data_IF_555525926985
#
_entry.id   IF_555525926985
#
_cell.length_a   1.000
_cell.length_b   1.000
_cell.length_c   1.000
_cell.angle_alpha   90.00
_cell.angle_beta   90.00
_cell.angle_gamma   90.00
#
_symmetry.space_group_name_H-M   'P 1'
#
loop_
_entity.id
_entity.type
_entity.pdbx_description
1 polymer ?
#
# COMPACT_ATOMS: atom_id res chain seq x y z
N UNK A 1 25.89 5.85 21.60
CA UNK A 1 25.31 7.79 21.99
C UNK A 1 24.11 7.57 20.49
N UNK A 2 23.31 7.02 21.34
CA UNK A 2 21.34 7.44 20.46
C UNK A 2 20.51 6.53 20.93
N UNK A 3 20.99 5.31 22.33
CA UNK A 3 20.44 4.35 22.99
C UNK A 3 19.90 4.67 24.39
N UNK A 4 19.58 5.99 24.72
CA UNK A 4 19.58 6.70 26.46
C UNK A 4 18.31 7.52 26.21
N UNK A 5 17.63 7.73 25.78
CA UNK A 5 16.53 9.02 25.54
C UNK A 5 14.75 8.20 26.09
N UNK A 6 15.11 6.97 25.93
CA UNK A 6 13.40 6.53 26.25
C UNK A 6 13.35 5.87 27.76
N UNK A 7 13.81 6.02 28.43
CA UNK A 7 13.89 5.64 29.85
C UNK A 7 13.85 6.90 31.21
N UNK A 8 12.95 7.98 30.50
CA UNK A 8 12.89 8.83 31.91
C UNK A 8 10.74 9.33 31.81
N UNK A 9 10.20 8.53 32.41
CA UNK A 9 8.95 8.67 32.88
C UNK A 9 8.36 8.17 33.62
N UNK A 10 9.46 7.49 34.36
CA UNK A 10 8.44 6.51 35.83
C UNK A 10 9.07 7.83 36.73
N UNK A 11 8.00 8.25 37.68
CA UNK A 11 7.92 8.48 39.00
C UNK A 11 7.20 9.82 39.63
N UNK A 12 5.78 10.23 39.54
CA UNK A 12 5.41 10.59 40.88
C UNK A 12 4.46 9.75 41.34
N UNK A 13 4.91 10.15 42.83
CA UNK A 13 3.87 9.20 43.94
C UNK A 13 2.77 9.91 44.29
N UNK A 14 2.20 8.79 45.52
CA UNK A 14 1.10 9.34 46.11
C UNK A 14 0.15 10.28 46.64
N UNK A 15 -0.79 10.24 47.00
CA UNK A 15 -2.22 9.21 47.87
C UNK A 15 -3.34 9.89 47.95
N UNK A 16 -4.71 9.75 47.95
CA UNK A 16 -5.58 9.72 48.57
C UNK A 16 -6.53 8.87 48.62
N UNK A 17 -6.69 7.98 50.30
CA UNK A 17 -7.35 7.46 50.50
C UNK A 17 -8.97 7.03 50.43
N UNK A 18 -9.54 6.25 49.61
CA UNK A 18 -11.21 5.95 50.10
C UNK A 18 -11.30 4.40 49.34
N UNK A 19 -11.37 3.57 49.93
CA UNK A 19 -11.88 2.50 50.25
C UNK A 19 -13.36 2.04 49.49
N UNK A 20 -13.16 1.12 48.16
CA UNK A 20 -14.10 0.52 47.63
C UNK A 20 -13.62 -1.08 47.20
N UNK A 21 -13.58 -1.85 47.70
CA UNK A 21 -13.13 -3.69 47.00
C UNK A 21 -14.64 -3.27 46.60
N UNK A 22 -15.12 -3.80 44.86
CA UNK A 22 -15.30 -4.62 44.31
C UNK A 22 -14.61 -5.49 43.16
N UNK A 23 -15.39 -6.95 43.19
CA UNK A 23 -14.93 -8.28 42.91
C UNK A 23 -14.21 -7.83 41.44
N UNK A 24 -13.65 -8.75 41.14
CA UNK A 24 -13.42 -9.78 39.71
C UNK A 24 -14.31 -9.63 38.69
N UNK A 25 -13.53 -9.27 37.36
CA UNK A 25 -13.62 -10.04 36.16
C UNK A 25 -14.75 -10.23 35.01
N UNK A 26 -14.05 -9.09 34.30
CA UNK A 26 -14.89 -9.37 32.90
C UNK A 26 -13.26 -9.28 31.92
N UNK A 27 -13.59 -10.50 31.54
CA UNK A 27 -12.73 -10.60 30.46
C UNK A 27 -12.64 -9.91 29.19
N UNK A 28 -11.04 -9.45 28.94
CA UNK A 28 -10.98 -8.57 27.97
C UNK A 28 -11.01 -10.23 27.00
N UNK A 29 -12.45 -9.93 25.73
CA UNK A 29 -12.06 -10.42 24.92
C UNK A 29 -11.04 -9.97 24.09
N UNK A 30 -10.83 -11.52 23.71
CA UNK A 30 -9.79 -11.62 22.32
C UNK A 30 -10.79 -10.84 21.17
N UNK A 31 -10.09 -9.67 21.04
CA UNK A 31 -10.68 -9.05 19.27
C UNK A 31 -10.33 -9.93 18.87
N UNK A 32 -11.24 -10.63 17.70
CA UNK A 32 -10.75 -11.50 16.95
C UNK A 32 -10.19 -10.82 15.69
N UNK A 33 -9.14 -11.23 15.88
CA UNK A 33 -8.25 -11.03 14.79
C UNK A 33 -9.02 -10.76 13.18
N UNK A 34 -9.56 -9.57 12.91
CA UNK A 34 -10.16 -9.32 11.69
C UNK A 34 -9.11 -10.66 10.61
N UNK A 35 -9.46 -10.80 10.00
CA UNK A 35 -8.42 -12.66 9.03
C UNK A 35 -8.22 -11.92 7.83
N UNK A 36 -6.61 -10.88 8.20
CA UNK A 36 -6.02 -10.34 7.08
C UNK A 36 -5.94 -11.18 6.13
N UNK A 37 -6.33 -11.11 5.32
CA UNK A 37 -5.65 -12.29 3.79
C UNK A 37 -4.18 -12.48 3.69
N UNK A 38 -3.98 -13.44 3.97
CA UNK A 38 -2.23 -13.79 3.26
C UNK A 38 -2.01 -14.71 2.57
N UNK A 39 -1.63 -13.38 1.40
CA UNK A 39 -1.27 -14.16 0.01
C UNK A 39 -0.43 -15.33 0.36
N UNK A 40 -0.88 -16.61 -0.83
CA UNK A 40 -0.46 -18.00 -0.87
C UNK A 40 0.22 -17.43 -1.72
N UNK A 41 1.76 -17.11 -1.54
CA UNK A 41 2.75 -17.06 -2.50
C UNK A 41 3.40 -17.84 -2.76
N UNK A 42 3.38 -18.74 -4.11
CA UNK A 42 4.02 -20.03 -4.11
C UNK A 42 5.55 -19.35 -4.36
N UNK A 43 6.56 -20.22 -4.11
CA UNK A 43 8.22 -20.30 -3.77
C UNK A 43 8.62 -19.11 -5.13
N UNK A 44 8.35 -19.74 -5.91
CA UNK A 44 9.03 -18.56 -7.63
C UNK A 44 8.16 -17.28 -7.68
N UNK A 45 6.84 -17.64 -7.07
CA UNK A 45 6.70 -16.18 -7.18
C UNK A 45 6.96 -15.22 -6.17
N UNK A 46 7.20 -15.63 -5.62
CA UNK A 46 8.26 -14.60 -4.35
C UNK A 46 9.38 -14.29 -4.65
N UNK A 47 10.01 -14.89 -5.14
CA UNK A 47 11.71 -15.22 -6.38
C UNK A 47 11.27 -13.85 -7.27
N UNK A 48 10.26 -14.04 -7.79
CA UNK A 48 10.12 -13.06 -9.31
C UNK A 48 9.65 -11.50 -8.19
N UNK A 49 9.05 -11.58 -7.25
CA UNK A 49 8.82 -10.24 -6.46
C UNK A 49 9.96 -9.77 -6.44
N UNK A 50 10.93 -10.32 -5.39
CA UNK A 50 11.93 -10.28 -5.02
C UNK A 50 12.99 -9.33 -6.70
N UNK A 51 13.18 -10.19 -7.22
CA UNK A 51 13.79 -9.58 -8.62
C UNK A 51 12.77 -8.47 -9.45
N UNK A 52 12.05 -8.78 -9.32
CA UNK A 52 11.13 -6.98 -9.82
C UNK A 52 11.60 -5.98 -8.72
N UNK A 53 11.51 -5.72 -7.42
CA UNK A 53 11.68 -4.82 -6.54
C UNK A 53 13.37 -4.37 -6.98
N UNK A 54 14.07 -5.60 -7.01
CA UNK A 54 15.80 -5.08 -7.72
C UNK A 54 15.51 -4.20 -9.02
N UNK A 55 14.93 -5.30 -9.79
CA UNK A 55 14.87 -4.20 -11.53
C UNK A 55 14.41 -3.34 -11.28
N UNK A 56 13.41 -2.40 -10.46
CA UNK A 56 12.21 -1.08 -10.65
C UNK A 56 13.56 -0.35 -9.90
N UNK A 57 14.32 -0.79 -8.66
CA UNK A 57 15.33 0.39 -8.21
C UNK A 57 16.34 0.61 -8.81
N UNK A 58 16.51 -0.54 -9.38
CA UNK A 58 17.68 0.28 -11.03
C UNK A 58 17.04 0.76 -12.35
N UNK A 59 15.85 0.76 -12.23
CA UNK A 59 14.90 1.47 -13.42
C UNK A 59 15.55 2.63 -13.71
N UNK A 60 15.36 3.62 -14.28
CA UNK A 60 16.13 5.03 -14.63
C UNK A 60 14.47 5.62 -14.82
N UNK A 61 13.74 7.22 -13.99
CA UNK A 61 12.66 7.46 -14.05
C UNK A 61 12.29 7.83 -15.84
N UNK A 62 12.60 7.62 -16.80
CA UNK A 62 11.82 7.79 -17.91
C UNK A 62 11.42 9.59 -18.48
N UNK A 63 12.52 10.55 -18.15
CA UNK A 63 11.86 11.54 -18.16
C UNK A 63 12.53 12.49 -19.76
N UNK A 64 11.47 13.27 -19.75
CA UNK A 64 12.08 13.92 -21.50
C UNK A 64 13.31 14.26 -21.39
N UNK A 65 14.00 14.43 -22.40
CA UNK A 65 15.05 14.76 -22.66
C UNK A 65 15.32 16.55 -22.25
N UNK A 66 16.01 16.96 -21.72
CA UNK A 66 16.20 18.42 -21.07
C UNK A 66 15.32 18.95 -19.88
N UNK A 67 14.21 17.83 -19.59
CA UNK A 67 13.30 18.48 -18.53
C UNK A 67 13.86 19.80 -17.58
N UNK A 68 15.15 19.53 -17.15
CA UNK A 68 15.35 19.85 -16.18
C UNK A 68 15.86 21.52 -16.38
N UNK A 69 15.93 21.17 -17.78
CA UNK A 69 16.13 23.17 -17.73
C UNK A 69 15.02 23.68 -18.76
N UNK A 70 14.02 23.44 -18.96
CA UNK A 70 13.27 24.30 -19.03
C UNK A 70 11.66 24.07 -18.63
N UNK A 71 11.28 24.83 -18.31
CA UNK A 71 9.97 24.61 -17.05
C UNK A 71 8.68 24.68 -17.94
N UNK A 72 8.99 24.44 -19.21
CA UNK A 72 7.45 24.59 -20.41
C UNK A 72 7.86 22.56 -20.28
N UNK A 73 8.95 22.34 -20.27
CA UNK A 73 8.92 20.67 -20.93
C UNK A 73 8.00 20.11 -19.08
N UNK A 74 6.96 18.95 -19.67
CA UNK A 74 6.66 18.74 -18.33
C UNK A 74 7.15 16.61 -18.45
N UNK A 75 6.80 15.89 -17.26
CA UNK A 75 7.70 15.20 -16.68
C UNK A 75 7.26 13.63 -17.09
N UNK A 76 7.01 13.75 -18.21
CA UNK A 76 6.53 12.24 -18.99
C UNK A 76 7.78 12.01 -20.05
N UNK A 77 7.40 11.05 -20.44
CA UNK A 77 8.36 10.31 -21.51
C UNK A 77 8.18 10.90 -23.00
N UNK A 78 8.85 11.21 -23.84
CA UNK A 78 9.39 11.44 -25.10
C UNK A 78 10.52 10.88 -25.86
N UNK A 79 9.95 10.16 -26.88
CA UNK A 79 11.32 9.12 -28.01
C UNK A 79 12.24 10.72 -28.19
N UNK A 80 13.41 10.56 -28.06
CA UNK A 80 14.43 11.69 -28.25
C UNK A 80 14.53 11.77 -30.68
N UNK A 81 14.14 12.99 -30.77
CA UNK A 81 13.89 12.75 -32.25
C UNK A 81 15.04 12.93 -33.27
N UNK A 82 15.67 14.21 -32.79
CA UNK A 82 16.84 14.70 -33.50
C UNK A 82 18.23 14.28 -33.37
N UNK A 83 18.39 14.41 -34.41
CA UNK A 83 19.95 13.62 -34.83
C UNK A 83 20.84 13.61 -34.06
N UNK A 84 21.32 15.49 -33.84
CA UNK A 84 22.43 15.21 -32.81
C UNK A 84 22.07 14.95 -31.56
N UNK A 85 20.84 14.32 -30.63
CA UNK A 85 20.63 14.71 -29.72
C UNK A 85 21.00 13.46 -29.06
N UNK A 86 21.93 13.81 -27.92
CA UNK A 86 22.98 12.75 -26.81
C UNK A 86 22.44 11.92 -26.51
N UNK A 87 21.35 11.95 -25.79
CA UNK A 87 20.33 10.61 -25.58
C UNK A 87 20.08 9.99 -26.32
N UNK A 88 19.22 10.41 -27.71
CA UNK A 88 19.64 9.28 -28.52
C UNK A 88 20.13 8.58 -29.12
N UNK A 89 21.54 9.04 -29.13
CA UNK A 89 22.96 8.75 -29.50
C UNK A 89 23.66 7.68 -28.33
N UNK A 90 22.72 7.23 -27.05
CA UNK A 90 23.15 6.58 -25.90
C UNK A 90 24.08 6.95 -25.55
N UNK A 91 24.53 8.73 -25.23
CA UNK A 91 25.61 9.04 -24.40
C UNK A 91 25.60 9.23 -23.00
N UNK A 92 26.53 8.21 -22.50
CA UNK A 92 26.44 8.18 -21.08
C UNK A 92 26.39 9.39 -20.24
N UNK A 93 25.22 9.44 -19.25
CA UNK A 93 25.43 10.75 -18.08
C UNK A 93 23.93 11.39 -19.16
N UNK A 94 23.53 11.27 -19.97
CA UNK A 94 22.29 11.86 -20.92
C UNK A 94 21.02 10.99 -20.78
N UNK A 95 21.25 9.97 -19.50
CA UNK A 95 19.85 9.51 -19.22
C UNK A 95 19.44 8.00 -20.32
N UNK A 96 18.97 7.18 -19.72
CA UNK A 96 18.72 5.53 -20.84
C UNK A 96 17.42 5.99 -21.47
N UNK A 97 17.25 5.54 -22.58
CA UNK A 97 15.86 5.10 -23.77
C UNK A 97 15.55 4.35 -22.92
N UNK A 98 13.29 4.52 -22.99
CA UNK A 98 12.94 3.36 -22.79
C UNK A 98 13.16 1.99 -23.84
N UNK A 99 13.41 0.81 -23.36
CA UNK A 99 13.42 -0.27 -24.29
C UNK A 99 12.70 -1.29 -23.48
N UNK A 100 12.46 -2.62 -24.50
CA UNK A 100 11.81 -3.71 -23.80
C UNK A 100 12.65 -4.11 -22.90
N UNK A 101 13.68 -4.43 -22.69
CA UNK A 101 14.36 -4.85 -21.35
C UNK A 101 14.54 -4.21 -20.31
N UNK A 102 14.01 -3.19 -20.20
CA UNK A 102 13.35 -2.82 -18.89
C UNK A 102 12.03 -3.54 -18.46
N UNK A 103 11.91 -3.81 -18.63
CA UNK A 103 10.03 -4.65 -18.56
C UNK A 103 10.63 -5.93 -17.41
N UNK A 104 9.47 -5.87 -16.30
CA UNK A 104 9.59 -6.57 -15.05
C UNK A 104 8.57 -7.93 -15.72
N UNK A 105 9.05 -9.40 -15.19
CA UNK A 105 8.94 -10.22 -15.57
C UNK A 105 7.01 -10.28 -15.56
N UNK A 106 7.04 -11.13 -16.56
CA UNK A 106 5.46 -11.11 -17.27
C UNK A 106 4.40 -11.60 -16.04
N UNK A 107 4.99 -12.94 -15.20
CA UNK A 107 4.05 -13.04 -13.81
C UNK A 107 3.76 -12.18 -12.74
N UNK A 108 4.68 -10.84 -12.56
CA UNK A 108 4.36 -9.92 -11.60
C UNK A 108 4.36 -8.78 -11.95
N UNK A 109 4.18 -8.62 -13.47
CA UNK A 109 3.96 -7.22 -13.83
C UNK A 109 2.54 -6.81 -13.40
N UNK A 110 2.91 -5.29 -12.99
CA UNK A 110 1.43 -4.51 -12.60
C UNK A 110 0.91 -4.86 -11.21
N UNK A 111 1.22 -5.85 -10.66
CA UNK A 111 1.01 -6.41 -9.30
C UNK A 111 1.45 -4.98 -8.43
N UNK A 112 0.78 -5.29 -6.93
CA UNK A 112 0.70 -4.34 -5.58
C UNK A 112 2.36 -4.77 -4.79
N UNK A 113 2.86 -4.25 -4.58
CA UNK A 113 4.66 -4.76 -3.30
C UNK A 113 4.71 -5.39 -2.89
N UNK A 114 3.41 -5.77 -1.87
CA UNK A 114 2.52 -6.73 -1.39
C UNK A 114 2.41 -7.96 -2.08
N UNK A 115 2.53 -7.60 -3.51
CA UNK A 115 1.96 -9.31 -4.24
C UNK A 115 0.71 -9.22 -4.48
N UNK A 116 -0.14 -8.59 -4.29
CA UNK A 116 -1.75 -8.78 -4.47
C UNK A 116 -2.11 -8.19 -5.72
N UNK A 117 -2.79 -8.58 -6.34
CA UNK A 117 -3.60 -8.02 -7.90
C UNK A 117 -4.21 -6.72 -6.85
N UNK A 118 -4.09 -5.16 -7.73
CA UNK A 118 -4.63 -4.23 -7.38
C UNK A 118 -6.02 -4.19 -8.26
N UNK A 119 -7.18 -4.11 -7.68
CA UNK A 119 -8.61 -4.16 -8.24
C UNK A 119 -8.90 -3.03 -8.36
N UNK A 120 -9.75 -2.14 -8.85
CA UNK A 120 -10.05 -0.43 -8.52
C UNK A 120 -11.86 -0.97 -8.43
N UNK A 121 -12.39 -0.45 -7.05
CA UNK A 121 -13.42 -0.68 -6.86
C UNK A 121 -14.63 0.40 -6.86
N UNK A 122 -15.66 0.31 -7.17
CA UNK A 122 -16.47 1.98 -6.86
C UNK A 122 -18.14 1.41 -6.76
N UNK A 123 -17.98 0.17 -6.62
CA UNK A 123 -19.76 -0.78 -5.93
C UNK A 123 -19.34 -1.44 -5.13
N UNK A 124 -20.24 -1.56 -4.02
CA UNK A 124 -20.55 -2.80 -3.14
C UNK A 124 -20.72 -4.32 -3.56
N UNK A 125 -21.24 -4.12 -5.35
CA UNK A 125 -21.65 -5.57 -5.77
C UNK A 125 -20.85 -6.49 -6.20
N UNK A 126 -19.63 -5.38 -6.64
CA UNK A 126 -18.48 -5.73 -7.21
C UNK A 126 -17.20 -6.50 -6.37
N UNK A 127 -17.60 -6.27 -4.89
CA UNK A 127 -17.08 -7.22 -4.03
C UNK A 127 -17.27 -8.83 -3.91
N UNK A 128 -18.34 -9.39 -4.13
CA UNK A 128 -19.03 -10.46 -4.05
C UNK A 128 -18.37 -11.26 -5.05
N UNK A 129 -17.56 -11.14 -6.31
CA UNK A 129 -16.99 -11.28 -7.29
C UNK A 129 -15.13 -11.22 -7.47
N UNK A 130 -14.74 -11.03 -6.30
CA UNK A 130 -13.06 -11.16 -5.98
C UNK A 130 -12.83 -11.96 -4.61
N UNK A 131 -11.71 -12.59 -5.11
CA UNK A 131 -10.65 -13.34 -4.52
C UNK A 131 -9.92 -13.07 -3.20
N UNK A 132 -9.96 -13.41 -2.19
CA UNK A 132 -9.26 -12.72 -1.21
C UNK A 132 -8.17 -13.40 -0.72
N UNK A 133 -7.44 -14.33 -1.49
CA UNK A 133 -6.65 -15.00 -1.68
C UNK A 133 -5.15 -14.09 -3.20
N UNK A 134 -5.74 -13.85 -3.88
CA UNK A 134 -5.09 -13.19 -4.96
C UNK A 134 -5.25 -11.72 -5.06
N UNK A 135 -6.73 -11.30 -4.42
CA UNK A 135 -6.84 -9.64 -5.12
C UNK A 135 -6.97 -8.90 -3.63
N UNK A 136 -6.48 -7.81 -4.12
CA UNK A 136 -7.03 -6.46 -3.00
C UNK A 136 -7.79 -5.33 -3.54
N UNK A 137 -9.07 -4.82 -2.46
CA UNK A 137 -9.33 -3.82 -3.24
C UNK A 137 -8.52 -2.29 -3.42
N UNK A 138 -8.95 -1.27 -4.06
CA UNK A 138 -8.42 0.07 -4.28
C UNK A 138 -9.88 0.84 -4.39
N UNK A 139 -10.23 1.50 -3.49
CA UNK A 139 -11.33 2.16 -3.58
C UNK A 139 -11.56 3.30 -4.11
N UNK A 140 -12.11 3.68 -5.18
CA UNK A 140 -12.14 4.51 -6.55
C UNK A 140 -12.02 5.98 -5.79
N UNK A 141 -11.33 7.08 -6.15
CA UNK A 141 -11.33 8.15 -5.49
C UNK A 141 -12.60 9.14 -5.67
N UNK A 142 -13.24 9.00 -6.66
CA UNK A 142 -15.32 9.18 -6.77
C UNK A 142 -15.96 8.71 -5.86
N UNK A 143 -15.63 7.74 -5.48
CA UNK A 143 -16.32 7.15 -4.24
C UNK A 143 -16.56 8.38 -3.03
N UNK A 144 -17.77 8.39 -2.47
CA UNK A 144 -18.05 9.35 -1.52
C UNK A 144 -17.73 8.87 0.27
N UNK A 145 -17.78 9.14 0.79
CA UNK A 145 -17.26 8.53 2.32
C UNK A 145 -18.36 7.61 3.00
N UNK A 146 -20.07 7.78 2.80
CA UNK A 146 -20.82 6.93 2.90
C UNK A 146 -20.77 5.74 2.24
N UNK A 147 -20.67 5.64 0.92
CA UNK A 147 -20.11 4.21 0.27
C UNK A 147 -19.25 3.41 0.36
N UNK A 148 -18.22 4.36 1.01
CA UNK A 148 -16.76 3.66 1.48
C UNK A 148 -16.90 2.48 2.90
N UNK A 149 -17.32 3.92 3.58
CA UNK A 149 -17.98 3.13 4.61
C UNK A 149 -18.54 1.66 4.42
N UNK A 150 -19.80 1.72 3.42
CA UNK A 150 -20.37 0.21 3.15
C UNK A 150 -19.39 -0.54 2.20
N UNK A 151 -18.57 -0.33 1.97
CA UNK A 151 -17.44 -1.06 0.79
C UNK A 151 -16.61 -1.54 1.83
N UNK A 152 -16.05 -1.00 2.99
CA UNK A 152 -14.99 -1.22 4.14
C UNK A 152 -15.62 -2.62 4.71
N UNK A 153 -17.15 -2.26 5.53
CA UNK A 153 -17.89 -3.43 6.06
C UNK A 153 -17.86 -4.34 5.72
N UNK A 154 -18.25 -4.43 4.32
CA UNK A 154 -18.55 -5.83 3.26
C UNK A 154 -17.01 -6.38 3.03
N UNK A 155 -16.42 -5.40 2.62
CA UNK A 155 -14.67 -6.01 2.72
C UNK A 155 -13.75 -6.81 3.46
N UNK A 156 -14.17 -6.43 5.26
CA UNK A 156 -14.16 -6.91 5.96
C UNK A 156 -14.74 -8.14 6.31
N UNK A 157 -16.33 -8.58 5.93
CA UNK A 157 -16.69 -10.12 6.34
C UNK A 157 -16.48 -10.43 5.40
N UNK A 158 -15.84 -10.02 4.05
CA UNK A 158 -14.98 -10.75 3.23
C UNK A 158 -13.56 -11.29 3.21
N UNK A 159 -12.79 -10.99 4.25
CA UNK A 159 -11.66 -10.51 4.26
C UNK A 159 -10.89 -10.11 3.32
N UNK A 160 -11.53 -9.40 2.63
CA UNK A 160 -10.61 -8.73 1.57
C UNK A 160 -9.62 -7.61 2.67
N UNK A 161 -8.36 -7.41 1.39
CA UNK A 161 -7.60 -6.08 1.81
C UNK A 161 -7.68 -5.30 1.55
N UNK A 162 -7.71 -3.63 1.94
CA UNK A 162 -8.24 -2.33 1.11
C UNK A 162 -6.49 -2.01 1.04
N UNK A 163 -6.34 -1.67 0.22
CA UNK A 163 -4.67 -0.82 0.05
C UNK A 163 -5.22 0.90 0.40
N UNK A 164 -6.12 1.01 0.07
CA UNK A 164 -6.44 3.00 0.35
C UNK A 164 -8.07 2.95 1.59
N UNK A 165 -7.32 2.03 2.69
CA UNK A 165 -8.98 2.61 3.47
C UNK A 165 -8.99 4.03 4.44
N UNK A 166 -9.75 4.79 4.39
CA UNK A 166 -10.14 5.73 5.18
C UNK A 166 -9.70 5.88 6.19
N UNK A 167 -9.76 7.32 6.81
CA UNK A 167 -8.84 7.46 8.50
C UNK A 167 -9.35 7.10 9.44
N UNK A 168 -10.99 7.50 9.40
CA UNK A 168 -12.26 7.05 10.39
C UNK A 168 -12.86 6.01 10.33
N UNK A 169 -11.91 4.64 10.50
CA UNK A 169 -12.73 3.52 10.92
C UNK A 169 -13.19 3.81 12.30
N UNK A 170 -14.63 3.92 12.33
CA UNK A 170 -15.30 4.09 13.45
C UNK A 170 -15.35 2.59 14.04
N UNK A 171 -15.04 2.22 15.66
CA UNK A 171 -14.97 0.58 15.86
C UNK A 171 -16.24 0.21 15.94
N UNK A 172 -16.95 -0.77 15.21
CA UNK A 172 -17.86 -1.28 15.31
C UNK A 172 -18.00 -1.82 16.47
N UNK A 173 -18.53 -0.47 16.88
CA UNK A 173 -19.61 -1.03 18.44
C UNK A 173 -20.72 -1.99 18.07
N UNK A 174 -20.64 -3.03 18.17
CA UNK A 174 -21.31 -4.81 18.34
C UNK A 174 -22.85 -4.26 19.20
N UNK A 175 -23.64 -3.32 18.56
CA UNK A 175 -25.37 -3.66 19.16
C UNK A 175 -25.45 -4.86 19.61
N UNK A 176 -25.43 -5.54 20.48
CA UNK A 176 -26.00 -6.85 21.36
C UNK A 176 -27.17 -6.38 21.92
N UNK A 177 -28.13 -6.77 21.15
CA UNK A 177 -29.59 -6.61 21.58
C UNK A 177 -30.06 -7.63 22.60
#
# INVERSE_FOLDING_TARGET
>A
MEEEIINEFTSIKEVDESGAKVETGEAVEEVEAIPVAELELDTEFQRLLKVRKKQKSKKPNFVQTDLHKKKRLKNYWRRPKGLHNKKRRHILGKGEMARVGYGSPVAVKGLHPSGFQDVLMSRVQDLDEMDPSTQAVRIARTVGQRKRMDIVKKAMSLGLKILNPPTEVAPMEEEVQ
#
